data_IF_692469160794
#
_entry.id   IF_692469160794
#
_cell.length_a   1.000
_cell.length_b   1.000
_cell.length_c   1.000
_cell.angle_alpha   90.00
_cell.angle_beta   90.00
_cell.angle_gamma   90.00
#
_symmetry.space_group_name_H-M   'P 1'
#
loop_
_entity.id
_entity.type
_entity.pdbx_description
1 polymer ?
#
# COMPACT_ATOMS: atom_id res chain seq x y z
N UNK A 1 24.14 12.87 -14.71
CA UNK A 1 22.26 12.90 -14.76
C UNK A 1 21.73 11.67 -15.17
N UNK A 2 22.48 11.13 -15.98
CA UNK A 2 21.84 9.54 -16.29
C UNK A 2 21.68 8.66 -14.71
N UNK A 3 22.98 8.76 -14.25
CA UNK A 3 23.18 8.07 -12.55
C UNK A 3 21.93 8.40 -11.95
N UNK A 4 20.80 9.83 -11.35
CA UNK A 4 19.94 10.21 -10.86
C UNK A 4 19.13 9.59 -11.55
N UNK A 5 18.73 9.55 -12.85
CA UNK A 5 17.33 8.81 -13.09
C UNK A 5 17.42 7.08 -12.60
N UNK A 6 18.58 6.98 -12.67
CA UNK A 6 18.23 5.16 -12.80
C UNK A 6 18.07 5.00 -11.36
N UNK A 7 18.97 5.56 -10.08
CA UNK A 7 18.83 5.47 -8.59
C UNK A 7 16.79 6.31 -8.64
N UNK A 8 16.27 7.13 -9.53
CA UNK A 8 14.85 7.21 -9.20
C UNK A 8 14.45 6.44 -9.45
N UNK A 9 14.52 5.73 -10.60
CA UNK A 9 13.72 4.53 -11.49
C UNK A 9 13.69 3.34 -10.37
N UNK A 10 14.89 3.01 -10.02
CA UNK A 10 14.83 1.91 -8.92
C UNK A 10 14.16 2.20 -7.79
N UNK A 11 14.18 2.97 -7.19
CA UNK A 11 13.45 3.50 -5.89
C UNK A 11 12.02 3.42 -6.17
N UNK A 12 11.90 3.78 -7.05
CA UNK A 12 10.20 4.19 -7.30
C UNK A 12 9.43 2.25 -8.18
N UNK A 13 10.28 1.94 -8.83
CA UNK A 13 9.92 0.13 -9.02
C UNK A 13 10.26 -0.82 -8.38
N UNK A 14 10.97 -0.66 -7.69
CA UNK A 14 11.02 -1.73 -6.83
C UNK A 14 9.81 -1.70 -5.77
N UNK A 15 9.73 -0.98 -4.57
CA UNK A 15 8.58 -1.02 -4.56
C UNK A 15 7.19 -1.04 -4.89
N UNK A 16 6.78 -1.05 -5.89
CA UNK A 16 5.99 -1.07 -6.97
C UNK A 16 5.75 -2.71 -7.84
N UNK A 17 7.09 -2.93 -7.78
CA UNK A 17 6.70 -4.44 -8.12
C UNK A 17 6.77 -5.27 -7.13
N UNK A 18 6.82 -5.24 -5.42
CA UNK A 18 6.80 -6.46 -4.60
C UNK A 18 5.58 -5.86 -4.27
N UNK A 19 5.25 -4.73 -4.28
CA UNK A 19 3.30 -4.62 -4.53
C UNK A 19 2.40 -5.15 -5.10
N UNK A 20 3.18 -5.59 -6.27
CA UNK A 20 2.64 -6.04 -6.97
C UNK A 20 2.28 -7.69 -6.82
N UNK A 21 3.59 -7.77 -6.63
CA UNK A 21 3.63 -9.79 -6.04
C UNK A 21 3.06 -9.68 -4.96
N UNK A 22 3.03 -8.69 -3.84
CA UNK A 22 2.07 -9.27 -2.66
C UNK A 22 0.85 -8.79 -3.33
N UNK A 23 0.38 -8.20 -3.63
CA UNK A 23 -1.37 -8.29 -4.63
C UNK A 23 -1.80 -9.87 -5.44
N UNK A 24 -0.61 -10.05 -6.25
CA UNK A 24 -0.06 -11.51 -7.21
C UNK A 24 -0.74 -12.67 -6.02
N UNK A 25 0.07 -12.62 -5.10
CA UNK A 25 -0.20 -13.67 -3.94
C UNK A 25 -1.55 -13.61 -2.99
N UNK A 26 -1.61 -12.49 -3.14
CA UNK A 26 -3.28 -12.40 -2.09
C UNK A 26 -4.39 -12.89 -2.84
N UNK A 27 -5.68 -12.40 -1.82
CA UNK A 27 -6.92 -12.97 -2.00
C UNK A 27 -7.70 -11.80 -2.75
N UNK A 28 -6.77 -10.25 -2.78
CA UNK A 28 -7.89 -9.66 -3.66
C UNK A 28 -7.96 -9.65 -5.50
N UNK A 29 -7.46 -10.98 -5.94
CA UNK A 29 -7.63 -11.23 -7.33
C UNK A 29 -9.62 -11.59 -6.97
N UNK A 30 -10.25 -12.02 -6.49
CA UNK A 30 -11.14 -12.91 -6.50
C UNK A 30 -12.43 -12.29 -6.08
N UNK A 31 -11.99 -10.13 -5.68
CA UNK A 31 -13.32 -9.18 -5.88
C UNK A 31 -12.72 -8.42 -6.49
N UNK A 32 -13.26 -8.58 -7.96
CA UNK A 32 -12.36 -7.58 -8.95
C UNK A 32 -13.42 -6.30 -8.69
N UNK A 33 -14.45 -6.06 -8.14
CA UNK A 33 -15.22 -4.66 -7.85
C UNK A 33 -14.44 -4.32 -6.61
N UNK A 34 -14.61 -4.36 -5.59
CA UNK A 34 -13.47 -4.07 -4.25
C UNK A 34 -12.15 -3.55 -5.05
N UNK A 35 -11.34 -4.55 -5.63
CA UNK A 35 -9.73 -4.12 -6.07
C UNK A 35 -10.41 -2.79 -7.03
N UNK A 36 -11.46 -2.57 -7.90
CA UNK A 36 -11.67 -1.55 -9.13
C UNK A 36 -12.00 -0.42 -8.18
N UNK A 37 -12.74 -0.19 -7.27
CA UNK A 37 -12.80 1.04 -6.24
C UNK A 37 -11.75 1.56 -5.51
N UNK A 38 -10.85 0.04 -4.74
CA UNK A 38 -9.64 0.66 -4.49
C UNK A 38 -8.52 1.49 -5.44
N UNK A 39 -8.12 0.64 -6.83
CA UNK A 39 -7.58 1.47 -7.68
C UNK A 39 -7.88 3.04 -8.02
N UNK A 40 -9.05 2.74 -7.88
CA UNK A 40 -9.94 4.15 -8.36
C UNK A 40 -9.79 5.46 -7.56
N UNK A 41 -9.91 4.85 -6.08
CA UNK A 41 -9.38 5.80 -4.89
C UNK A 41 -8.08 6.32 -4.91
N UNK A 42 -7.37 5.42 -5.17
CA UNK A 42 -5.49 5.36 -5.63
C UNK A 42 -5.25 6.06 -6.69
N UNK A 43 -5.92 5.99 -8.36
CA UNK A 43 -6.08 6.95 -8.86
C UNK A 43 -6.28 8.73 -8.62
N UNK A 44 -7.11 8.43 -8.05
CA UNK A 44 -7.78 10.08 -7.87
C UNK A 44 -6.29 10.49 -6.95
N UNK A 45 -5.70 9.62 -5.42
CA UNK A 45 -4.59 10.00 -4.76
C UNK A 45 -3.76 10.54 -5.89
N UNK A 46 -3.87 9.80 -6.97
CA UNK A 46 -2.47 9.77 -8.14
C UNK A 46 -2.94 11.52 -8.77
N UNK A 47 -3.85 11.38 -9.48
CA UNK A 47 -4.29 12.46 -10.11
C UNK A 47 -4.74 13.79 -9.20
N UNK A 48 -4.97 13.93 -7.77
CA UNK A 48 -4.82 14.89 -6.94
C UNK A 48 -3.52 15.17 -6.55
N UNK A 49 -2.54 14.55 -6.27
CA UNK A 49 -1.39 15.00 -6.36
C UNK A 49 -0.44 15.69 -7.42
N UNK A 50 -0.82 15.23 -8.84
CA UNK A 50 -0.66 15.81 -9.69
C UNK A 50 -1.26 17.54 -9.98
N UNK A 51 -1.97 17.23 -10.03
CA UNK A 51 -3.11 18.78 -9.77
C UNK A 51 -2.61 19.75 -8.55
N UNK A 52 -2.10 19.36 -7.48
CA UNK A 52 -1.31 20.04 -6.30
C UNK A 52 -0.09 20.08 -6.61
N UNK A 53 0.82 19.63 -7.64
CA UNK A 53 1.63 20.15 -8.11
C UNK A 53 1.84 21.16 -9.12
N UNK A 54 0.82 20.82 -10.17
CA UNK A 54 0.47 21.90 -11.00
C UNK A 54 -0.46 23.11 -10.52
N UNK A 55 -0.78 23.61 -9.35
CA UNK A 55 -1.79 24.59 -8.55
C UNK A 55 -2.94 24.38 -9.47
N UNK A 56 -3.24 23.78 -9.60
CA UNK A 56 -4.81 23.34 -10.04
C UNK A 56 -6.02 23.46 -9.30
N UNK A 57 -7.18 23.98 -9.41
CA UNK A 57 -8.20 23.83 -8.61
C UNK A 57 -8.42 22.62 -8.33
N UNK A 58 -9.66 22.09 -7.22
CA UNK A 58 -10.08 20.91 -7.20
C UNK A 58 -9.01 19.70 -6.76
N UNK A 59 -7.39 20.35 -6.63
CA UNK A 59 -6.29 19.04 -6.14
C UNK A 59 -6.93 18.53 -4.32
N UNK A 60 -6.95 19.50 -3.94
CA UNK A 60 -7.54 19.15 -2.33
C UNK A 60 -8.59 18.20 -2.29
N UNK A 61 -9.74 18.31 -2.75
CA UNK A 61 -10.55 17.69 -2.78
C UNK A 61 -11.05 16.21 -3.73
N UNK A 62 -10.08 16.23 -4.78
CA UNK A 62 -9.07 14.69 -5.27
C UNK A 62 -8.55 14.27 -4.33
N UNK A 63 -7.47 14.48 -3.22
CA UNK A 63 -6.74 14.25 -2.61
C UNK A 63 -7.62 13.59 -1.30
N UNK A 64 -8.16 14.65 -0.72
CA UNK A 64 -9.64 14.45 0.26
C UNK A 64 -10.33 12.81 0.44
N UNK A 65 -10.75 13.45 -1.18
CA UNK A 65 -11.81 12.16 -1.90
C UNK A 65 -10.93 10.74 -1.91
N UNK A 66 -10.08 10.65 -2.65
CA UNK A 66 -9.05 9.91 -2.78
C UNK A 66 -8.66 9.41 -1.28
N UNK A 67 -8.06 9.87 -0.56
CA UNK A 67 -7.65 9.37 0.82
C UNK A 67 -8.57 8.69 1.83
N UNK A 68 -9.78 9.70 1.76
CA UNK A 68 -10.79 9.08 2.87
C UNK A 68 -11.40 8.11 1.97
N UNK A 69 -11.67 8.03 0.59
CA UNK A 69 -12.35 6.96 0.38
C UNK A 69 -11.37 5.31 0.04
N UNK A 70 -10.07 5.40 0.26
CA UNK A 70 -8.96 4.32 0.02
C UNK A 70 -9.10 3.36 1.11
N UNK A 71 -8.98 4.92 2.46
CA UNK A 71 -9.39 4.27 3.67
C UNK A 71 -10.53 3.62 4.38
N UNK A 72 -12.05 4.34 3.84
CA UNK A 72 -13.18 4.05 4.10
C UNK A 72 -13.66 2.52 3.47
N UNK A 73 -13.21 2.40 1.87
CA UNK A 73 -13.38 1.32 0.74
C UNK A 73 -12.72 -0.41 1.34
N UNK A 74 -11.11 0.19 1.72
CA UNK A 74 -10.41 -1.03 2.82
C UNK A 74 -10.55 -1.12 4.12
N UNK A 75 -10.93 -0.44 4.81
CA UNK A 75 -11.22 -0.66 6.64
C UNK A 75 -12.76 -0.96 6.25
N UNK A 76 -13.85 -1.16 5.59
CA UNK A 76 -15.12 -1.85 5.28
C UNK A 76 -14.81 -3.27 5.02
N UNK A 77 -13.54 -3.46 4.02
CA UNK A 77 -13.38 -4.86 3.21
C UNK A 77 -12.58 -5.61 4.29
N UNK A 78 -11.73 -4.82 5.23
CA UNK A 78 -10.66 -5.38 6.32
C UNK A 78 -12.25 -6.09 7.60
N UNK A 79 -12.99 -5.19 7.73
CA UNK A 79 -13.84 -5.69 8.71
C UNK A 79 -15.04 -6.83 8.75
N UNK A 80 -15.48 -6.96 7.08
CA UNK A 80 -15.86 -8.18 6.35
C UNK A 80 -15.23 -9.34 6.32
N UNK A 81 -14.03 -9.37 7.06
CA UNK A 81 -12.81 -10.73 7.15
C UNK A 81 -12.93 -11.33 8.21
N UNK A 82 -13.75 -12.79 7.82
CA UNK A 82 -14.07 -13.42 9.13
C UNK A 82 -12.11 -13.98 9.77
N UNK A 83 -11.92 -14.17 9.04
CA UNK A 83 -10.34 -14.84 9.78
C UNK A 83 -9.43 -13.52 9.48
N UNK A 84 -8.95 -12.49 10.51
CA UNK A 84 -7.54 -11.66 10.27
C UNK A 84 -6.37 -12.24 10.65
N UNK A 85 -5.57 -12.07 9.69
CA UNK A 85 -4.14 -12.74 9.72
C UNK A 85 -3.21 -11.45 10.08
N UNK A 86 -1.91 -11.02 10.89
CA UNK A 86 -1.44 -10.05 10.57
C UNK A 86 -0.62 -9.68 9.68
N UNK A 87 -0.41 -10.24 8.46
CA UNK A 87 -0.44 -9.89 7.47
C UNK A 87 -1.47 -9.18 6.62
N UNK A 88 -3.31 -9.40 7.41
CA UNK A 88 -3.84 -8.13 6.65
C UNK A 88 -3.56 -7.26 7.69
N UNK A 89 -3.39 -7.31 9.06
CA UNK A 89 -3.31 -5.78 9.63
C UNK A 89 -2.22 -5.18 9.33
N UNK A 90 -1.20 -5.60 8.53
CA UNK A 90 0.06 -5.05 8.29
C UNK A 90 -0.89 -4.36 6.95
N UNK A 91 -1.07 -4.86 6.06
CA UNK A 91 -1.75 -4.27 5.12
C UNK A 91 -2.46 -2.85 5.45
N UNK A 92 -3.28 -2.88 6.64
CA UNK A 92 -4.83 -2.14 6.48
C UNK A 92 -3.98 -0.97 7.43
N UNK A 93 -2.69 -1.23 7.91
CA UNK A 93 -2.24 0.08 8.76
C UNK A 93 -1.06 0.65 7.35
N UNK A 94 -0.76 0.09 6.64
CA UNK A 94 -0.15 0.50 5.52
C UNK A 94 -1.04 1.42 4.54
N UNK A 95 -2.17 0.80 4.02
CA UNK A 95 -3.36 1.49 3.46
C UNK A 95 -4.01 3.01 4.44
N UNK A 96 -4.03 2.81 5.48
CA UNK A 96 -5.09 4.22 6.14
C UNK A 96 -3.74 4.98 6.29
N UNK A 97 -1.98 4.79 6.48
CA UNK A 97 -1.21 5.38 6.50
C UNK A 97 -0.89 5.85 5.16
N UNK A 98 -1.22 5.54 4.25
CA UNK A 98 -1.55 6.22 2.49
C UNK A 98 -2.45 7.32 2.47
N UNK A 99 -3.30 6.82 3.14
CA UNK A 99 -4.83 7.92 2.93
C UNK A 99 -5.01 9.10 4.09
N UNK A 100 -4.28 8.44 5.42
CA UNK A 100 -3.63 9.47 5.78
C UNK A 100 -2.76 11.24 5.49
N UNK A 101 -2.37 10.23 4.67
CA UNK A 101 -0.80 11.46 4.10
C UNK A 101 -1.28 12.38 3.41
N UNK A 102 -2.14 11.24 2.33
CA UNK A 102 -3.09 11.87 1.00
C UNK A 102 -3.73 13.29 1.68
N UNK A 103 -4.93 13.09 2.95
CA UNK A 103 -5.22 13.76 3.40
C UNK A 103 -4.71 15.06 4.25
N UNK A 104 -3.46 14.73 4.94
CA UNK A 104 -2.47 16.12 5.18
C UNK A 104 -2.06 16.40 4.71
N UNK A 105 -1.50 15.64 3.58
CA UNK A 105 -0.97 16.73 2.00
C UNK A 105 -2.25 18.34 1.75
N UNK A 106 -3.44 18.05 1.74
CA UNK A 106 -3.98 18.63 1.78
C UNK A 106 -4.29 19.55 2.81
N UNK A 107 -4.76 19.28 4.05
CA UNK A 107 -5.13 19.83 5.47
C UNK A 107 -4.09 20.54 6.31
N UNK A 108 -3.38 19.69 6.55
CA UNK A 108 -2.08 19.73 7.35
C UNK A 108 -0.74 19.24 7.55
N UNK A 109 -0.28 20.40 6.98
CA UNK A 109 1.35 20.31 6.63
C UNK A 109 2.18 19.77 7.50
N UNK A 110 2.02 20.14 8.96
CA UNK A 110 3.22 19.58 9.89
C UNK A 110 2.80 18.18 10.37
N UNK A 111 1.81 17.21 9.37
CA UNK A 111 1.72 15.99 10.13
C UNK A 111 2.20 15.39 8.78
N UNK A 112 2.58 15.85 7.62
CA UNK A 112 3.78 15.20 6.82
C UNK A 112 4.46 14.02 6.93
N UNK A 113 5.70 14.87 7.62
CA UNK A 113 7.12 14.06 7.89
C UNK A 113 6.92 13.00 9.00
N UNK A 114 6.11 12.82 9.75
CA UNK A 114 5.46 11.68 10.86
C UNK A 114 4.65 10.68 10.17
N UNK A 115 4.23 11.11 9.05
CA UNK A 115 3.16 10.40 8.74
C UNK A 115 3.90 9.36 7.14
N UNK A 116 4.72 9.93 6.46
CA UNK A 116 6.03 9.89 5.97
C UNK A 116 6.51 8.91 6.50
N UNK A 117 7.21 8.88 7.57
CA UNK A 117 8.06 8.00 8.05
C UNK A 117 7.33 6.53 8.66
N UNK A 118 5.96 6.94 9.37
CA UNK A 118 5.31 5.32 9.57
C UNK A 118 4.53 5.28 8.13
N UNK A 119 4.23 5.69 7.12
CA UNK A 119 4.11 4.56 5.45
C UNK A 119 5.39 4.39 5.52
N UNK A 120 6.06 4.51 5.31
CA UNK A 120 7.63 3.73 4.98
C UNK A 120 7.84 2.48 6.16
N UNK A 121 7.63 2.86 7.39
CA UNK A 121 7.77 1.44 8.06
C UNK A 121 6.99 0.48 8.27
N UNK A 122 6.00 0.55 8.14
CA UNK A 122 4.69 0.29 7.74
C UNK A 122 4.62 -0.90 6.49
N UNK A 123 5.05 0.12 5.14
CA UNK A 123 5.52 -0.98 4.15
C UNK A 123 6.48 -1.56 4.30
N UNK A 124 8.07 -1.11 4.72
CA UNK A 124 8.83 -2.60 5.36
C UNK A 124 8.54 -3.58 6.03
N UNK A 125 7.63 -3.25 7.06
CA UNK A 125 7.26 -4.23 7.98
C UNK A 125 6.28 -5.31 7.18
N UNK A 126 5.17 -4.91 6.64
CA UNK A 126 4.79 -5.69 5.64
C UNK A 126 5.07 -6.41 4.40
N UNK A 127 6.31 -5.66 4.16
CA UNK A 127 6.88 -6.51 2.67
C UNK A 127 7.61 -7.96 3.69
N UNK A 128 8.79 -7.36 4.74
CA UNK A 128 9.65 -7.93 5.81
C UNK A 128 8.55 -9.35 6.03
N UNK A 129 7.78 -8.95 6.51
CA UNK A 129 6.58 -10.21 6.93
C UNK A 129 5.87 -11.08 5.74
N UNK A 130 5.65 -10.40 4.62
CA UNK A 130 5.11 -11.03 3.66
C UNK A 130 6.72 -12.08 3.35
N UNK A 131 7.48 -11.71 2.77
CA UNK A 131 8.84 -12.91 2.70
C UNK A 131 9.55 -13.40 3.73
N UNK A 132 9.01 -13.24 4.54
CA UNK A 132 9.32 -14.46 5.81
C UNK A 132 8.40 -15.71 5.68
N UNK A 133 6.75 -15.10 5.64
CA UNK A 133 5.89 -16.02 5.49
C UNK A 133 6.01 -17.06 3.83
N UNK A 134 6.03 -16.41 3.42
CA UNK A 134 6.30 -16.64 1.81
C UNK A 134 7.50 -17.63 1.45
N UNK A 135 8.19 -17.40 1.93
CA UNK A 135 10.13 -18.28 1.48
C UNK A 135 10.85 -18.43 3.05
N UNK A 136 10.90 -17.88 3.96
CA UNK A 136 11.03 -18.62 5.20
C UNK A 136 10.58 -19.60 5.58
N UNK A 137 9.29 -19.64 6.09
CA UNK A 137 7.81 -20.73 6.58
C UNK A 137 8.31 -21.81 5.88
N UNK A 138 8.05 -22.02 4.67
CA UNK A 138 8.27 -22.78 3.54
C UNK A 138 9.05 -24.05 3.62
N UNK A 139 10.28 -23.15 3.81
CA UNK A 139 11.63 -23.84 3.57
C UNK A 139 11.67 -24.79 5.25
N UNK A 140 11.70 -24.46 6.20
CA UNK A 140 11.60 -25.05 7.45
C UNK A 140 10.15 -25.77 7.33
N UNK A 141 9.08 -26.13 6.81
CA UNK A 141 8.08 -26.95 6.79
C UNK A 141 8.34 -28.45 5.59
N UNK A 142 9.37 -28.27 5.21
CA UNK A 142 9.59 -29.37 4.41
C UNK A 142 10.17 -30.81 5.09
N UNK A 143 8.81 -31.94 4.56
CA UNK A 143 9.24 -32.72 6.01
C UNK A 143 10.55 -33.42 5.42
N UNK A 144 11.31 -34.30 6.72
CA UNK A 144 12.54 -35.02 6.79
C UNK A 144 12.72 -36.21 5.60
N UNK A 145 13.22 -36.27 5.26
CA UNK A 145 14.00 -37.40 4.20
C UNK A 145 13.49 -38.76 4.84
N UNK A 146 12.35 -39.09 4.77
CA UNK A 146 12.25 -40.54 5.62
C UNK A 146 13.10 -41.98 5.38
N UNK A 147 13.97 -42.13 5.75
CA UNK A 147 15.15 -42.82 5.27
C UNK A 147 14.56 -44.31 5.16
N UNK A 148 14.23 -44.87 3.91
CA UNK A 148 14.50 -46.19 3.68
C UNK A 148 15.33 -47.13 3.99
#
# INVERSE_FOLDING_TARGET
MLSVLVVLSAVLLIPASILLLIAKHGTLRYAAIRLGLLLLALGFIVVGTLFRIQHWEGARALLIGGGAGLMAIYGLWFAQKPTKGVLDLLKLAFVLTCGLTSVALSVFPALRPPLGILQTTSFWAMTLYFLYQTYLRKATSAPEPRNR
#
